data_IF_527988622012
#
_entry.id   IF_527988622012
#
_cell.length_a   1.000
_cell.length_b   1.000
_cell.length_c   1.000
_cell.angle_alpha   90.00
_cell.angle_beta   90.00
_cell.angle_gamma   90.00
#
_symmetry.space_group_name_H-M   'P 1'
#
loop_
_entity.id
_entity.type
_entity.pdbx_description
1 polymer ?
#
# COMPACT_ATOMS: atom_id res chain seq x y z
N UNK A 1 0.54 13.25 -63.49
CA UNK A 1 -0.81 12.96 -62.85
C UNK A 1 -0.36 13.20 -61.34
N UNK A 2 -0.79 14.54 -61.21
CA UNK A 2 -0.63 14.76 -59.62
C UNK A 2 -1.90 13.74 -58.96
N UNK A 3 -1.04 13.43 -57.94
CA UNK A 3 -2.00 13.11 -56.73
C UNK A 3 -2.95 13.93 -55.99
N UNK A 4 -3.73 14.68 -56.16
CA UNK A 4 -4.37 15.94 -55.79
C UNK A 4 -4.89 14.92 -54.19
N UNK A 5 -3.79 14.82 -53.29
CA UNK A 5 -4.37 13.85 -52.03
C UNK A 5 -5.63 14.42 -51.50
N UNK A 6 -6.98 14.06 -51.07
CA UNK A 6 -8.34 15.04 -50.94
C UNK A 6 -7.99 15.56 -49.16
N UNK A 7 -8.43 16.78 -48.84
CA UNK A 7 -8.09 17.61 -47.74
C UNK A 7 -8.65 16.21 -46.80
N UNK A 8 -10.07 15.77 -46.81
CA UNK A 8 -10.36 14.65 -45.94
C UNK A 8 -9.84 13.47 -45.50
N UNK A 9 -8.38 13.27 -46.35
CA UNK A 9 -7.88 12.49 -46.18
C UNK A 9 -6.80 12.70 -45.51
N UNK A 10 -6.33 13.87 -45.28
CA UNK A 10 -4.86 14.29 -44.51
C UNK A 10 -6.11 15.38 -43.02
N UNK A 11 -7.71 15.32 -42.72
CA UNK A 11 -8.16 15.81 -41.61
C UNK A 11 -8.39 14.30 -41.06
N UNK A 12 -8.54 13.45 -41.67
CA UNK A 12 -8.34 12.03 -41.33
C UNK A 12 -7.18 11.33 -40.57
N UNK A 13 -6.47 11.47 -41.38
CA UNK A 13 -4.83 11.40 -40.85
C UNK A 13 -4.45 11.99 -39.30
N UNK A 14 -5.22 13.42 -39.30
CA UNK A 14 -4.37 14.31 -38.38
C UNK A 14 -5.33 13.55 -36.92
N UNK A 15 -6.81 13.55 -37.01
CA UNK A 15 -7.56 13.20 -36.54
C UNK A 15 -7.49 11.38 -35.70
N UNK A 16 -6.62 10.99 -36.53
CA UNK A 16 -6.53 9.04 -35.98
C UNK A 16 -4.77 9.67 -35.23
N UNK A 17 -4.01 10.39 -35.78
CA UNK A 17 -2.77 10.45 -34.90
C UNK A 17 -3.00 11.39 -33.90
N UNK A 18 -4.08 12.51 -33.67
CA UNK A 18 -4.48 13.07 -32.37
C UNK A 18 -4.90 11.65 -30.98
N UNK A 19 -5.54 11.13 -31.70
CA UNK A 19 -6.75 10.02 -30.94
C UNK A 19 -5.57 8.69 -30.72
N UNK A 20 -4.36 8.58 -31.24
CA UNK A 20 -3.76 7.97 -30.88
C UNK A 20 -2.45 8.14 -29.70
N UNK A 21 -2.31 8.99 -30.29
CA UNK A 21 -1.33 10.31 -29.19
C UNK A 21 -1.87 10.35 -27.52
N UNK A 22 -3.25 10.62 -28.13
CA UNK A 22 -3.94 10.82 -26.17
C UNK A 22 -4.27 9.45 -25.76
N UNK A 23 -4.17 8.49 -26.20
CA UNK A 23 -3.85 7.07 -25.70
C UNK A 23 -3.18 6.77 -24.96
N UNK A 24 -1.97 7.25 -25.38
CA UNK A 24 -0.36 6.52 -24.70
C UNK A 24 -0.24 7.26 -23.20
N UNK A 25 -0.86 6.30 -22.40
CA UNK A 25 -0.66 6.41 -21.00
C UNK A 25 0.63 6.15 -20.75
N UNK A 26 1.19 6.66 -20.04
CA UNK A 26 2.67 5.84 -19.60
C UNK A 26 2.37 4.87 -18.64
N UNK A 27 2.61 3.47 -19.06
CA UNK A 27 2.38 2.40 -17.83
C UNK A 27 3.45 2.50 -17.04
N UNK A 28 3.11 2.73 -15.99
CA UNK A 28 4.14 2.83 -14.68
C UNK A 28 3.89 1.46 -14.66
N UNK A 29 5.02 0.73 -14.46
CA UNK A 29 5.36 -0.80 -14.19
C UNK A 29 5.18 -0.67 -12.27
N UNK A 30 3.65 -1.13 -12.72
CA UNK A 30 3.19 -1.09 -11.05
C UNK A 30 3.98 -2.04 -10.01
N UNK A 31 4.56 -1.66 -9.42
CA UNK A 31 5.66 -1.59 -7.92
C UNK A 31 4.39 -1.85 -6.82
N UNK A 32 4.23 -3.52 -6.58
CA UNK A 32 3.77 -3.39 -5.55
C UNK A 32 4.50 -2.62 -4.08
N UNK A 33 4.00 -2.26 -3.28
CA UNK A 33 4.79 -1.65 -2.07
C UNK A 33 4.49 -2.07 -0.75
N UNK A 34 5.00 -3.13 0.22
CA UNK A 34 5.10 -3.98 1.41
C UNK A 34 5.52 -3.27 1.96
N UNK A 35 5.13 -3.11 3.36
CA UNK A 35 4.98 -2.15 4.88
C UNK A 35 5.27 -2.92 5.95
N UNK A 36 6.79 -3.37 6.19
CA UNK A 36 6.48 -4.09 7.60
C UNK A 36 7.90 -2.75 8.69
N UNK A 37 6.84 -3.36 10.13
CA UNK A 37 7.66 -2.98 10.84
C UNK A 37 6.72 -2.46 12.33
N UNK A 38 7.42 -1.62 13.33
CA UNK A 38 6.26 -1.24 14.46
C UNK A 38 5.41 0.38 14.36
N UNK A 39 5.04 0.69 15.24
CA UNK A 39 4.34 2.24 15.35
C UNK A 39 4.63 3.24 14.29
N UNK A 40 6.48 3.03 14.01
CA UNK A 40 6.46 4.19 13.09
C UNK A 40 6.02 4.21 11.77
N UNK A 41 5.95 3.28 11.68
CA UNK A 41 5.44 2.86 10.15
C UNK A 41 3.85 2.29 9.95
N UNK A 42 3.21 1.88 11.18
CA UNK A 42 2.10 1.70 11.18
C UNK A 42 1.25 3.12 11.17
N UNK A 43 0.29 2.53 9.80
CA UNK A 43 -0.94 3.19 9.24
C UNK A 43 -2.15 2.91 10.10
N UNK A 44 -2.45 1.82 10.89
CA UNK A 44 -3.70 1.53 11.76
C UNK A 44 -4.05 0.42 11.55
N UNK A 45 -3.15 -0.50 11.83
CA UNK A 45 -3.92 -1.80 12.01
C UNK A 45 -4.05 -2.07 13.16
N UNK A 46 -3.09 -1.37 14.61
CA UNK A 46 -3.83 -1.52 15.61
C UNK A 46 -5.23 -1.18 16.00
N UNK A 47 -6.05 -0.47 14.98
CA UNK A 47 -6.92 -0.45 15.24
C UNK A 47 -8.27 -1.33 15.36
N UNK A 48 -7.74 -2.67 14.23
CA UNK A 48 -8.27 -3.36 14.37
C UNK A 48 -7.86 -4.90 15.02
N UNK A 49 -7.07 -4.67 15.96
CA UNK A 49 -6.57 -5.52 17.40
C UNK A 49 -7.47 -4.93 18.46
N UNK A 50 -7.22 -6.42 19.46
CA UNK A 50 -7.84 -5.81 20.78
C UNK A 50 -6.26 -5.68 22.06
N UNK A 51 -5.96 -4.11 21.55
CA UNK A 51 -4.88 -3.61 22.41
C UNK A 51 -4.62 -2.12 22.54
N UNK A 52 -3.91 -1.61 24.02
CA UNK A 52 -3.94 -0.16 24.04
C UNK A 52 -3.11 0.28 22.91
N UNK A 53 -2.47 -0.11 22.68
CA UNK A 53 -1.44 0.67 21.24
C UNK A 53 -1.96 1.60 20.23
N UNK A 54 -3.18 2.00 20.28
CA UNK A 54 -3.59 2.80 19.07
C UNK A 54 -3.14 4.10 19.11
N UNK A 55 -3.67 4.35 17.64
CA UNK A 55 -3.77 5.95 17.41
C UNK A 55 -4.92 6.64 16.81
N UNK A 56 -5.80 6.05 17.12
CA UNK A 56 -7.31 6.50 16.82
C UNK A 56 -8.13 7.77 17.52
N UNK A 57 -7.27 8.15 18.75
CA UNK A 57 -7.18 9.68 19.19
C UNK A 57 -6.50 10.83 19.22
N UNK A 58 -6.53 11.66 19.65
CA UNK A 58 -5.90 13.25 19.83
C UNK A 58 -4.49 12.49 20.66
N UNK A 59 -3.35 13.34 20.28
CA UNK A 59 -3.11 14.28 19.47
C UNK A 59 -2.78 13.45 17.97
N UNK A 60 -3.08 12.94 17.61
CA UNK A 60 -2.71 12.30 16.16
C UNK A 60 -3.91 12.80 15.47
N UNK A 61 -3.22 12.76 13.95
CA UNK A 61 -3.97 13.36 13.49
C UNK A 61 -3.83 14.88 12.88
N UNK A 62 -3.43 15.46 13.67
CA UNK A 62 -3.54 16.84 13.42
C UNK A 62 -3.13 17.67 12.46
N UNK A 63 -2.07 17.39 11.78
CA UNK A 63 -1.24 18.02 10.88
C UNK A 63 -2.02 17.10 9.41
N UNK A 64 -2.55 16.15 9.80
CA UNK A 64 -3.13 14.93 8.31
C UNK A 64 -4.22 15.75 7.90
N UNK A 65 -4.33 15.62 6.09
CA UNK A 65 -5.53 16.21 5.73
C UNK A 65 -6.82 16.49 6.34
N UNK A 66 -6.86 15.23 6.55
CA UNK A 66 -8.16 15.40 7.46
C UNK A 66 -8.75 16.16 8.64
N UNK A 67 -7.60 16.52 9.21
CA UNK A 67 -7.32 16.38 10.63
C UNK A 67 -7.99 15.58 11.91
N UNK A 68 -8.04 14.20 11.47
CA UNK A 68 -8.70 13.50 12.50
C UNK A 68 -7.63 12.36 12.72
N UNK A 69 -7.62 12.04 14.02
CA UNK A 69 -6.60 10.45 13.79
C UNK A 69 -7.12 9.63 13.19
N UNK A 70 -5.65 9.03 12.44
CA UNK A 70 -5.81 8.04 11.34
C UNK A 70 -5.55 6.58 11.52
N UNK A 71 -5.15 6.41 12.98
CA UNK A 71 -4.20 5.42 13.08
C UNK A 71 -3.07 5.15 13.24
N UNK A 72 -2.17 6.18 12.28
CA UNK A 72 -0.77 6.37 12.36
C UNK A 72 -0.37 7.24 13.95
N UNK A 73 0.98 6.96 14.02
CA UNK A 73 1.53 7.11 15.54
C UNK A 73 1.90 8.43 15.12
N UNK A 74 1.67 9.33 14.71
CA UNK A 74 2.39 10.57 14.41
C UNK A 74 0.86 12.07 14.03
N UNK A 75 1.27 12.94 13.88
CA UNK A 75 0.09 14.30 13.65
C UNK A 75 0.11 14.12 12.19
N UNK A 76 0.75 13.63 11.35
CA UNK A 76 0.10 13.66 9.97
C UNK A 76 0.59 12.03 9.06
N UNK A 77 1.24 12.78 7.84
CA UNK A 77 1.86 11.40 7.26
C UNK A 77 3.15 10.42 7.79
N UNK A 78 3.32 9.47 7.61
CA UNK A 78 4.27 9.00 7.82
C UNK A 78 5.08 8.33 6.93
N UNK A 79 6.22 7.61 7.08
CA UNK A 79 6.96 7.52 6.27
C UNK A 79 6.80 6.31 5.00
N UNK A 80 5.79 5.57 4.64
CA UNK A 80 5.34 5.01 4.03
C UNK A 80 4.28 5.78 2.97
N UNK A 81 3.57 6.88 3.86
CA UNK A 81 3.04 7.52 2.74
C UNK A 81 3.72 8.45 2.16
N UNK A 82 5.14 8.86 2.65
CA UNK A 82 5.41 9.91 2.02
C UNK A 82 6.27 8.98 0.93
N UNK A 83 6.81 7.99 1.02
CA UNK A 83 7.26 7.14 -0.24
C UNK A 83 6.14 6.32 -1.19
N UNK A 84 4.85 6.33 -0.84
CA UNK A 84 3.71 6.43 -1.65
C UNK A 84 3.69 7.16 -2.98
N UNK A 85 3.76 8.29 -2.02
CA UNK A 85 3.34 9.87 -2.59
C UNK A 85 4.77 9.91 -3.41
N UNK A 86 5.90 9.90 -3.22
CA UNK A 86 6.91 10.19 -3.97
C UNK A 86 7.50 9.05 -5.19
N UNK A 87 6.47 7.42 -5.03
CA UNK A 87 6.75 6.62 -5.70
C UNK A 87 5.47 7.10 -7.15
N UNK A 88 4.37 7.72 -6.67
CA UNK A 88 3.43 8.45 -7.46
C UNK A 88 2.11 6.85 -7.21
N UNK A 89 2.17 6.28 -6.21
CA UNK A 89 1.39 5.00 -5.70
C UNK A 89 0.43 5.54 -4.66
N UNK A 90 -0.97 5.01 -4.85
CA UNK A 90 -1.66 5.37 -3.75
C UNK A 90 -1.11 4.48 -2.49
N UNK A 91 -1.77 4.77 -1.02
CA UNK A 91 -0.95 4.71 -0.19
C UNK A 91 -1.55 3.49 0.31
N UNK A 92 -0.69 2.38 1.34
CA UNK A 92 -1.16 1.00 1.48
C UNK A 92 -2.08 0.91 2.31
N UNK A 93 -2.89 0.18 2.50
CA UNK A 93 -3.49 -0.15 3.09
C UNK A 93 -3.03 -1.51 4.67
N UNK A 94 -3.69 -0.45 5.84
CA UNK A 94 -3.78 -1.54 6.98
C UNK A 94 -3.62 -3.04 6.54
N UNK A 95 -2.88 -4.31 6.73
CA UNK A 95 -3.19 -5.59 6.61
C UNK A 95 -4.94 -5.93 7.07
N UNK A 96 -4.89 -5.27 7.84
CA UNK A 96 -6.30 -5.89 8.88
C UNK A 96 -7.43 -5.29 8.44
N UNK A 97 -7.51 -4.04 7.56
CA UNK A 97 -8.15 -3.77 7.11
C UNK A 97 -9.59 -4.14 5.91
N UNK A 98 -10.58 -4.17 6.31
CA UNK A 98 -11.90 -4.68 5.58
C UNK A 98 -11.18 -4.56 3.85
N UNK A 99 -11.23 -3.25 3.51
CA UNK A 99 -10.75 -2.56 2.17
C UNK A 99 -9.72 -3.20 1.49
N UNK A 100 -8.83 -3.59 2.40
CA UNK A 100 -7.70 -4.29 1.18
C UNK A 100 -8.58 -5.78 1.17
N UNK A 101 -8.50 -5.52 -0.26
CA UNK A 101 -9.11 -6.68 -1.40
C UNK A 101 -8.07 -6.99 -2.26
N UNK A 102 -8.68 -7.69 -3.33
CA UNK A 102 -7.24 -8.15 -4.28
C UNK A 102 -6.76 -7.09 -5.12
N UNK A 103 -7.41 -6.04 -5.82
CA UNK A 103 -6.99 -4.88 -6.56
C UNK A 103 -6.37 -4.16 -5.34
N UNK A 104 -6.48 -4.11 -4.21
CA UNK A 104 -5.95 -2.68 -3.26
C UNK A 104 -5.01 -3.59 -2.98
N UNK A 105 -4.61 -4.88 -3.15
CA UNK A 105 -3.50 -5.86 -2.77
C UNK A 105 -2.20 -5.68 -3.71
N UNK A 106 -2.62 -5.52 -5.25
CA UNK A 106 -1.74 -4.93 -5.96
C UNK A 106 -1.23 -4.11 -5.73
N UNK A 107 -2.00 -2.94 -5.30
CA UNK A 107 -0.81 -1.64 -4.85
C UNK A 107 0.10 -1.99 -3.80
N UNK A 108 -0.21 -2.91 -2.70
CA UNK A 108 0.74 -3.63 -1.76
C UNK A 108 -0.08 -3.89 -0.36
N UNK A 109 0.37 -3.65 0.78
CA UNK A 109 0.10 -3.60 2.31
C UNK A 109 0.53 -3.31 3.11
N UNK A 110 -0.02 -2.34 4.39
CA UNK A 110 1.16 -2.37 5.58
C UNK A 110 0.83 -3.41 6.22
N UNK A 111 1.86 -4.28 7.28
CA UNK A 111 1.85 -5.42 7.90
C UNK A 111 2.39 -4.67 9.79
N UNK A 112 2.87 -3.43 9.45
CA UNK A 112 3.27 -3.26 10.89
C UNK A 112 2.17 -2.57 11.84
N UNK A 113 2.74 -2.79 12.97
CA UNK A 113 1.79 -2.84 14.23
C UNK A 113 2.70 -2.24 15.24
N UNK A 114 2.38 -1.41 16.35
CA UNK A 114 2.59 -0.89 17.32
C UNK A 114 2.27 -1.84 18.58
N UNK A 115 3.62 -2.35 18.89
CA UNK A 115 4.14 -3.45 19.68
C UNK A 115 3.91 -4.55 19.38
N UNK A 116 4.41 -5.09 17.91
CA UNK A 116 5.54 -5.91 17.38
C UNK A 116 6.86 -5.97 18.35
N UNK A 117 7.11 -6.80 18.86
CA UNK A 117 8.41 -7.19 19.62
C UNK A 117 9.17 -8.06 18.44
N UNK A 118 10.27 -8.19 18.23
CA UNK A 118 11.47 -9.26 17.80
C UNK A 118 11.13 -10.23 18.25
N UNK A 119 11.18 -10.39 20.22
CA UNK A 119 11.13 -11.36 21.22
C UNK A 119 9.80 -11.40 21.22
N UNK A 120 9.50 -12.68 21.71
CA UNK A 120 7.86 -13.07 22.28
C UNK A 120 7.63 -12.51 23.69
N UNK A 121 8.60 -12.35 24.13
CA UNK A 121 8.68 -11.75 25.46
C UNK A 121 8.82 -9.83 26.21
N UNK A 122 8.47 -9.33 24.31
CA UNK A 122 8.59 -7.55 24.33
C UNK A 122 6.65 -7.68 24.10
N UNK A 123 6.35 -8.20 23.73
CA UNK A 123 4.73 -8.46 23.33
C UNK A 123 3.82 -8.66 24.54
N UNK A 124 4.25 -8.87 25.94
CA UNK A 124 4.08 -9.32 27.15
C UNK A 124 2.85 -8.14 27.49
N UNK A 125 3.55 -6.82 27.20
CA UNK A 125 2.70 -5.67 27.99
C UNK A 125 1.24 -5.17 26.70
N UNK A 126 1.03 -5.59 25.57
CA UNK A 126 0.09 -5.40 24.78
C UNK A 126 -0.57 -6.74 24.64
N UNK A 127 -1.88 -7.19 24.96
CA UNK A 127 -3.07 -8.05 25.20
C UNK A 127 -3.04 -9.02 24.16
N UNK A 128 -1.87 -8.98 23.13
CA UNK A 128 -1.98 -9.73 21.98
C UNK A 128 -0.62 -9.60 21.35
N UNK A 129 0.27 -10.51 21.47
CA UNK A 129 1.75 -10.63 20.76
C UNK A 129 0.85 -11.31 19.38
N UNK A 130 1.56 -10.10 18.15
CA UNK A 130 1.41 -10.04 17.05
C UNK A 130 2.50 -10.72 16.67
N UNK A 131 2.68 -11.88 15.58
CA UNK A 131 4.55 -12.36 15.20
C UNK A 131 3.80 -12.17 13.61
N UNK A 132 4.80 -11.34 12.81
CA UNK A 132 4.11 -11.95 11.65
C UNK A 132 5.67 -12.63 10.96
N UNK A 133 5.86 -13.93 9.95
CA UNK A 133 6.71 -14.52 9.47
C UNK A 133 6.89 -13.88 7.83
N UNK A 134 7.87 -13.66 7.54
CA UNK A 134 8.74 -13.25 6.22
C UNK A 134 8.84 -15.25 5.79
N UNK A 135 7.80 -15.83 4.51
CA UNK A 135 8.64 -16.94 3.93
C UNK A 135 9.03 -16.53 2.72
N UNK A 136 10.21 -16.61 2.28
CA UNK A 136 10.69 -16.15 1.24
C UNK A 136 10.17 -17.24 0.27
N UNK A 137 9.00 -17.30 -0.66
CA UNK A 137 8.41 -18.46 -1.91
C UNK A 137 9.57 -18.08 -2.84
N UNK A 138 10.42 -19.26 -2.99
CA UNK A 138 11.29 -19.22 -4.17
C UNK A 138 10.08 -19.60 -5.78
N UNK A 139 10.28 -18.59 -6.35
CA UNK A 139 9.28 -18.11 -7.72
C UNK A 139 9.46 -19.55 -8.47
N UNK A 140 9.09 -20.80 -8.37
CA UNK A 140 8.94 -21.89 -8.77
C UNK A 140 8.25 -21.70 -10.27
N UNK A 141 7.25 -20.69 -10.32
CA UNK A 141 6.34 -21.09 -11.50
C UNK A 141 5.93 -19.47 -11.85
N UNK A 142 6.87 -18.19 -11.79
CA UNK A 142 6.76 -17.07 -12.31
C UNK A 142 8.06 -16.19 -12.38
N UNK A 143 8.88 -16.21 -13.14
CA UNK A 143 10.36 -15.52 -12.65
C UNK A 143 10.09 -14.12 -12.83
N UNK A 144 9.24 -13.47 -13.21
CA UNK A 144 8.32 -12.18 -13.07
C UNK A 144 7.42 -11.50 -12.41
N UNK A 145 7.59 -12.45 -11.41
CA UNK A 145 6.56 -12.11 -10.17
C UNK A 145 7.57 -11.80 -8.74
N UNK A 146 7.42 -11.06 -8.15
CA UNK A 146 8.44 -10.97 -6.58
C UNK A 146 6.75 -11.98 -5.35
N UNK A 147 7.63 -13.11 -5.32
CA UNK A 147 5.89 -13.64 -4.58
C UNK A 147 6.69 -13.32 -2.97
N UNK A 148 6.35 -12.95 -2.52
CA UNK A 148 6.55 -12.96 -0.56
C UNK A 148 4.89 -13.38 -0.44
N UNK A 149 5.24 -14.58 0.54
CA UNK A 149 4.43 -15.46 1.73
C UNK A 149 4.90 -14.57 2.89
N UNK A 150 3.26 -13.80 3.15
CA UNK A 150 3.26 -13.47 4.64
C UNK A 150 2.79 -14.12 5.52
N UNK A 151 3.11 -14.84 6.29
CA UNK A 151 2.06 -15.34 7.57
C UNK A 151 2.26 -14.71 8.73
N UNK A 152 0.84 -14.21 9.27
CA UNK A 152 0.49 -13.46 10.37
C UNK A 152 0.05 -14.91 11.26
N UNK A 153 0.58 -14.97 12.82
CA UNK A 153 0.13 -15.80 13.47
C UNK A 153 -0.46 -14.56 14.54
N UNK A 154 -1.40 -15.10 15.21
CA UNK A 154 -2.27 -14.42 16.12
C UNK A 154 -2.05 -15.64 17.00
N UNK A 155 -1.54 -15.65 18.30
CA UNK A 155 -1.84 -16.57 18.87
C UNK A 155 -3.13 -16.94 19.46
N UNK A 156 -3.74 -18.53 19.24
CA UNK A 156 -5.22 -18.61 19.63
C UNK A 156 -5.35 -18.25 21.09
N UNK A 157 -6.06 -17.79 22.02
CA UNK A 157 -5.88 -18.14 23.31
C UNK A 157 -6.56 -18.90 23.98
N UNK A 158 -5.43 -19.97 24.71
CA UNK A 158 -6.02 -21.39 25.62
C UNK A 158 -6.23 -20.86 26.61
#
# INVERSE_FOLDING_TARGET
MSKDTSPCFISLLILGLVVTLAGVTPQVEARAFFVFGDSLVDNGNNNYLATTARADAPPYGVDYPTRRATGRFSNGLNIPDLISEAIGSEPTLPYLAPELNGEKLLVGANFASAGIGILNDTGVQFVSPFSIRILDVSPQHHPNRPAIAILSTIPAKG
#
